data_IF_561814954028
#
_entry.id   IF_561814954028
#
_cell.length_a   1.000
_cell.length_b   1.000
_cell.length_c   1.000
_cell.angle_alpha   90.00
_cell.angle_beta   90.00
_cell.angle_gamma   90.00
#
_symmetry.space_group_name_H-M   'P 1'
#
loop_
_entity.id
_entity.type
_entity.pdbx_description
1 polymer ?
#
# COMPACT_ATOMS: atom_id res chain seq x y z
N UNK A 1 -0.12 -10.85 -24.41
CA UNK A 1 0.60 -10.60 -25.31
C UNK A 1 2.11 -10.33 -24.94
N UNK A 2 2.53 -10.02 -23.89
CA UNK A 2 4.02 -9.69 -23.32
C UNK A 2 4.34 -10.35 -22.21
N UNK A 3 4.13 -12.04 -22.05
CA UNK A 3 4.25 -12.30 -21.11
C UNK A 3 6.24 -12.13 -20.39
N UNK A 4 6.98 -11.83 -21.23
CA UNK A 4 8.02 -11.29 -20.84
C UNK A 4 7.76 -9.91 -20.11
N UNK A 5 7.33 -9.17 -20.16
CA UNK A 5 7.31 -7.73 -19.27
C UNK A 5 6.45 -8.02 -17.78
N UNK A 6 7.36 -7.35 -16.74
CA UNK A 6 6.94 -7.54 -15.71
C UNK A 6 6.04 -6.14 -15.48
N UNK A 7 4.74 -6.41 -15.24
CA UNK A 7 3.72 -5.53 -14.24
C UNK A 7 4.03 -4.87 -13.11
N UNK A 8 4.28 -3.83 -13.30
CA UNK A 8 4.98 -3.44 -11.58
C UNK A 8 3.49 -3.12 -11.20
N UNK A 9 2.34 -3.36 -11.21
CA UNK A 9 1.30 -3.39 -10.30
C UNK A 9 0.75 -4.55 -9.88
N UNK A 10 -0.49 -4.68 -9.12
CA UNK A 10 -0.88 -5.81 -8.69
C UNK A 10 -2.51 -5.19 -8.60
N UNK A 11 -3.74 -6.13 -9.17
CA UNK A 11 -5.24 -5.76 -8.85
C UNK A 11 -5.68 -6.01 -7.48
N UNK A 12 -6.56 -5.40 -6.96
CA UNK A 12 -7.11 -5.71 -5.65
C UNK A 12 -8.68 -5.80 -6.28
N UNK A 13 -8.89 -6.53 -5.96
CA UNK A 13 -10.61 -6.95 -6.13
C UNK A 13 -11.64 -7.06 -5.44
N UNK A 14 -12.44 -5.64 -4.60
CA UNK A 14 -12.91 -6.37 -3.44
C UNK A 14 -14.67 -6.47 -3.69
N UNK A 15 -15.27 -6.58 -2.33
CA UNK A 15 -16.88 -6.78 -2.89
C UNK A 15 -17.79 -7.89 -2.21
N UNK A 16 -18.44 -7.32 -2.09
CA UNK A 16 -19.47 -8.40 -0.99
C UNK A 16 -19.65 -9.92 -1.35
N UNK A 17 -19.65 -11.09 -0.78
CA UNK A 17 -19.61 -12.44 -1.03
C UNK A 17 -20.88 -13.07 -1.69
N UNK A 18 -20.59 -13.77 -3.03
CA UNK A 18 -21.51 -13.73 -4.23
C UNK A 18 -21.64 -12.93 -5.42
N UNK A 19 -20.82 -11.87 -5.12
CA UNK A 19 -20.90 -10.59 -6.25
C UNK A 19 -20.16 -10.96 -7.31
N UNK A 20 -19.60 -12.37 -7.52
CA UNK A 20 -18.79 -12.84 -8.58
C UNK A 20 -17.54 -12.33 -9.01
N UNK A 21 -17.08 -11.76 -7.91
CA UNK A 21 -15.28 -11.76 -8.46
C UNK A 21 -14.70 -12.88 -8.70
N UNK A 22 -14.98 -13.87 -8.49
CA UNK A 22 -13.84 -14.83 -9.38
C UNK A 22 -14.53 -15.51 -10.83
N UNK A 23 -15.60 -15.42 -11.17
CA UNK A 23 -16.48 -15.79 -12.25
C UNK A 23 -16.24 -14.46 -13.50
N UNK A 24 -15.63 -13.46 -13.00
CA UNK A 24 -15.16 -12.17 -13.69
C UNK A 24 -13.96 -12.40 -14.34
N UNK A 25 -13.07 -12.50 -13.33
CA UNK A 25 -11.66 -13.19 -14.03
C UNK A 25 -11.21 -14.35 -14.35
N UNK A 26 -12.46 -15.33 -14.31
CA UNK A 26 -12.02 -16.51 -14.94
C UNK A 26 -11.83 -16.71 -16.55
N UNK A 27 -12.63 -15.60 -17.03
CA UNK A 27 -12.14 -16.09 -18.65
C UNK A 27 -10.54 -15.45 -18.85
N UNK A 28 -10.14 -14.71 -17.87
CA UNK A 28 -8.36 -13.69 -18.06
C UNK A 28 -7.53 -14.93 -17.48
N UNK A 29 -7.97 -15.62 -16.56
CA UNK A 29 -7.51 -16.93 -15.87
C UNK A 29 -7.20 -18.17 -16.83
N UNK A 30 -8.45 -18.13 -17.77
CA UNK A 30 -8.11 -19.32 -18.93
C UNK A 30 -7.01 -18.71 -19.68
N UNK A 31 -7.44 -17.58 -20.22
CA UNK A 31 -6.63 -17.05 -21.18
C UNK A 31 -4.74 -16.78 -20.94
N UNK A 32 -4.38 -16.73 -19.57
CA UNK A 32 -3.07 -16.54 -19.27
C UNK A 32 -2.54 -17.88 -18.86
N UNK A 33 -3.21 -18.70 -18.10
CA UNK A 33 -3.02 -20.03 -17.34
C UNK A 33 -3.21 -21.23 -18.15
N UNK A 34 -4.13 -21.17 -19.40
CA UNK A 34 -4.67 -22.43 -19.87
C UNK A 34 -5.84 -23.00 -19.27
N UNK A 35 -6.34 -23.57 -20.19
CA UNK A 35 -8.05 -24.43 -19.76
C UNK A 35 -7.74 -25.33 -18.29
N UNK A 36 -6.74 -25.84 -18.00
CA UNK A 36 -6.01 -26.90 -16.30
C UNK A 36 -5.39 -26.02 -15.44
N UNK A 37 -5.35 -24.06 -15.43
CA UNK A 37 -4.99 -23.23 -14.73
C UNK A 37 -3.88 -23.88 -13.98
N UNK A 38 -2.92 -24.37 -14.96
CA UNK A 38 -1.58 -25.09 -14.25
C UNK A 38 -0.40 -24.13 -13.96
N UNK A 39 -0.93 -22.96 -14.52
CA UNK A 39 0.00 -21.30 -14.43
C UNK A 39 -0.57 -20.08 -13.46
N UNK A 40 -1.00 -20.91 -12.33
CA UNK A 40 -1.51 -19.64 -11.29
C UNK A 40 -0.91 -20.40 -9.99
N UNK A 41 -0.86 -19.61 -8.81
CA UNK A 41 -0.05 -19.71 -7.86
C UNK A 41 -1.62 -19.06 -6.82
N UNK A 42 -2.12 -19.86 -5.70
CA UNK A 42 -2.82 -19.47 -5.05
C UNK A 42 -2.12 -19.48 -3.73
N UNK A 43 -1.95 -17.81 -2.62
CA UNK A 43 -2.35 -18.19 -1.71
C UNK A 43 -3.53 -17.70 -0.48
N UNK A 44 -3.04 -18.12 0.74
CA UNK A 44 -4.18 -17.34 1.47
C UNK A 44 -3.44 -16.22 2.31
N UNK A 45 -3.97 -15.61 3.45
CA UNK A 45 -2.96 -14.89 4.32
C UNK A 45 -2.27 -15.71 5.15
N UNK A 46 -2.20 -16.83 5.38
CA UNK A 46 -1.22 -17.87 5.71
C UNK A 46 -0.39 -18.04 5.27
N UNK A 47 -0.47 -18.13 4.08
CA UNK A 47 0.82 -18.46 3.20
C UNK A 47 1.58 -17.51 2.39
N UNK A 48 1.21 -16.15 2.51
CA UNK A 48 1.65 -14.97 2.33
C UNK A 48 2.60 -14.69 3.47
N UNK A 49 2.13 -15.41 4.91
CA UNK A 49 3.13 -15.18 5.85
C UNK A 49 3.82 -16.62 5.90
N UNK A 50 3.87 -17.51 5.39
CA UNK A 50 4.68 -18.35 5.34
C UNK A 50 6.26 -18.20 4.97
N UNK A 51 7.10 -19.34 5.14
CA UNK A 51 8.80 -18.99 4.40
C UNK A 51 8.61 -19.82 3.41
N UNK A 52 7.98 -20.09 2.95
CA UNK A 52 7.48 -21.27 1.78
C UNK A 52 6.62 -20.29 0.27
N UNK A 53 7.73 -19.76 -0.67
CA UNK A 53 7.34 -19.01 -1.55
C UNK A 53 7.06 -20.23 -3.32
N UNK A 54 6.84 -21.40 -3.15
CA UNK A 54 6.29 -22.09 -4.58
C UNK A 54 5.38 -21.20 -5.52
N UNK A 55 4.54 -21.01 -4.97
CA UNK A 55 3.62 -20.40 -5.49
C UNK A 55 3.95 -19.10 -6.38
N UNK A 56 5.19 -18.78 -6.01
CA UNK A 56 5.35 -18.04 -7.22
C UNK A 56 6.42 -18.24 -8.04
N UNK A 57 6.10 -19.51 -8.69
CA UNK A 57 6.69 -20.27 -9.49
C UNK A 57 5.31 -19.99 -10.34
N UNK A 58 4.57 -18.90 -11.14
CA UNK A 58 3.26 -18.92 -11.68
C UNK A 58 3.33 -17.63 -12.19
N UNK A 59 2.92 -17.00 -13.23
CA UNK A 59 2.29 -16.35 -14.35
C UNK A 59 1.50 -15.48 -13.29
N UNK A 60 0.50 -15.76 -12.64
CA UNK A 60 -0.79 -15.30 -12.08
C UNK A 60 -0.58 -16.03 -10.43
N UNK A 61 -0.60 -14.73 -9.34
CA UNK A 61 -0.65 -14.76 -7.92
C UNK A 61 -1.77 -14.99 -7.73
N UNK A 62 -2.86 -15.67 -7.22
CA UNK A 62 -3.89 -15.11 -6.65
C UNK A 62 -3.81 -14.98 -5.21
N UNK A 63 -4.31 -13.92 -4.76
CA UNK A 63 -4.51 -14.27 -3.06
C UNK A 63 -6.21 -14.02 -2.67
N UNK A 64 -6.46 -15.12 -2.12
CA UNK A 64 -8.11 -15.30 -1.87
C UNK A 64 -8.13 -14.74 -0.64
N UNK A 65 -9.33 -14.20 -0.30
CA UNK A 65 -10.12 -13.85 0.93
C UNK A 65 -8.69 -12.67 2.01
N UNK A 66 -7.93 -12.07 0.98
CA UNK A 66 -7.13 -10.79 1.45
C UNK A 66 -7.80 -9.99 3.01
N UNK A 67 -7.52 -10.05 4.18
CA UNK A 67 -8.04 -9.49 5.17
C UNK A 67 -6.84 -9.74 6.31
N UNK A 68 -7.02 -8.60 6.90
CA UNK A 68 -6.14 -9.02 8.16
C UNK A 68 -6.56 -7.79 9.07
N UNK A 69 -6.58 -8.55 10.63
CA UNK A 69 -7.41 -8.03 11.61
C UNK A 69 -7.29 -6.51 12.01
N UNK A 70 -5.38 -5.80 12.25
CA UNK A 70 -5.28 -4.47 12.70
C UNK A 70 -4.18 -3.85 11.49
N UNK A 71 -4.28 -2.73 11.44
CA UNK A 71 -3.52 -1.37 10.71
C UNK A 71 -2.13 -1.77 11.01
N UNK A 72 -1.52 -2.19 11.82
CA UNK A 72 -0.15 -2.96 11.68
C UNK A 72 0.47 -4.65 10.94
N UNK A 73 -1.22 -5.49 11.49
CA UNK A 73 -0.77 -6.32 10.14
C UNK A 73 -0.93 -5.95 8.29
N UNK A 74 -1.88 -5.56 8.61
CA UNK A 74 -2.36 -4.96 7.36
C UNK A 74 -1.61 -4.32 6.21
N UNK A 75 -0.68 -3.09 7.45
CA UNK A 75 1.06 -2.90 6.75
C UNK A 75 2.00 -3.61 6.57
N UNK A 76 2.24 -4.61 7.35
CA UNK A 76 3.43 -5.43 7.25
C UNK A 76 2.81 -6.53 5.89
N UNK A 77 1.29 -6.76 5.81
CA UNK A 77 1.41 -7.64 4.19
C UNK A 77 1.32 -6.98 3.19
N UNK A 78 1.24 -5.48 3.10
CA UNK A 78 1.77 -4.32 2.30
C UNK A 78 2.89 -4.66 1.62
N UNK A 79 3.40 -4.60 2.54
CA UNK A 79 5.32 -4.71 2.94
C UNK A 79 6.33 -5.35 2.21
N UNK A 80 5.32 -6.78 3.00
CA UNK A 80 5.64 -8.21 2.68
C UNK A 80 5.26 -8.25 0.97
N UNK A 81 4.44 -7.80 0.37
CA UNK A 81 3.81 -7.96 -1.16
C UNK A 81 4.34 -6.98 -2.40
N UNK A 82 5.12 -5.39 -1.56
CA UNK A 82 5.67 -5.19 -2.74
C UNK A 82 7.14 -5.65 -3.30
N UNK A 83 7.79 -6.27 -3.00
CA UNK A 83 9.00 -7.20 -3.64
C UNK A 83 8.14 -8.10 -4.71
N UNK A 84 7.05 -8.90 -5.00
CA UNK A 84 6.16 -9.47 -5.56
C UNK A 84 5.70 -8.74 -6.55
N UNK A 85 4.83 -7.68 -6.51
CA UNK A 85 4.55 -7.36 -7.12
C UNK A 85 5.20 -6.13 -7.86
N UNK A 86 6.23 -5.79 -7.62
CA UNK A 86 6.86 -4.62 -8.73
C UNK A 86 8.85 -4.92 -8.57
N UNK A 87 9.37 -4.95 -9.42
CA UNK A 87 10.70 -4.87 -9.76
C UNK A 87 11.20 -3.44 -9.84
N UNK A 88 13.02 -3.43 -9.58
CA UNK A 88 13.20 -4.59 -8.31
C UNK A 88 12.68 -4.75 -7.31
N UNK A 89 12.28 -6.11 -6.92
CA UNK A 89 13.89 -7.08 -7.59
C UNK A 89 13.47 -7.78 -8.70
N UNK A 90 14.61 -8.01 -9.72
CA UNK A 90 13.94 -8.71 -10.85
C UNK A 90 14.26 -10.24 -10.61
N UNK A 91 14.32 -10.46 -9.34
CA UNK A 91 14.71 -12.03 -9.23
C UNK A 91 13.72 -12.33 -7.81
N UNK A 92 13.19 -13.44 -7.38
CA UNK A 92 12.42 -13.54 -5.98
C UNK A 92 12.93 -14.86 -5.57
N UNK A 93 13.22 -14.98 -4.40
CA UNK A 93 13.81 -16.32 -4.35
C UNK A 93 12.49 -17.38 -3.82
N UNK A 94 12.79 -18.62 -4.20
CA UNK A 94 12.00 -20.03 -4.64
C UNK A 94 12.10 -20.85 -2.95
N UNK A 95 11.45 -20.63 -2.19
CA UNK A 95 11.39 -22.04 -1.21
C UNK A 95 10.54 -22.52 -1.07
N UNK A 96 11.28 -24.14 -1.58
CA UNK A 96 10.31 -25.62 -1.29
C UNK A 96 10.75 -26.34 -0.25
N UNK A 97 9.80 -27.04 0.23
CA UNK A 97 10.13 -27.55 1.11
C UNK A 97 11.12 -28.72 0.58
N UNK A 98 12.00 -29.40 1.20
CA UNK A 98 13.09 -30.58 0.86
C UNK A 98 13.91 -30.48 -0.66
N UNK A 99 14.04 -28.62 -0.67
CA UNK A 99 14.91 -28.28 -1.80
C UNK A 99 15.60 -27.50 -1.48
N UNK A 100 16.69 -26.84 -1.92
CA UNK A 100 17.59 -25.64 -1.65
C UNK A 100 17.09 -24.60 -2.11
N UNK A 101 16.63 -23.30 -1.43
CA UNK A 101 16.19 -22.33 -2.18
C UNK A 101 16.87 -21.98 -3.30
N UNK A 102 16.32 -21.27 -4.37
CA UNK A 102 16.66 -20.80 -5.84
C UNK A 102 16.26 -19.73 -6.20
N UNK A 103 16.77 -18.98 -7.28
CA UNK A 103 16.03 -17.80 -7.73
C UNK A 103 15.15 -17.52 -9.03
N UNK A 104 14.34 -17.12 -9.19
CA UNK A 104 13.41 -16.90 -10.20
C UNK A 104 13.54 -15.92 -10.59
N UNK A 105 12.82 -15.27 -12.05
CA UNK A 105 12.73 -14.10 -12.13
C UNK A 105 11.38 -13.66 -11.92
N UNK A 106 11.39 -12.57 -11.20
CA UNK A 106 9.52 -11.35 -11.15
C UNK A 106 8.83 -11.46 -12.10
N UNK A 107 7.78 -12.57 -12.49
CA UNK A 107 6.98 -12.32 -14.25
C UNK A 107 5.53 -11.95 -13.11
N UNK A 108 5.62 -12.95 -11.89
CA UNK A 108 4.18 -12.53 -11.36
C UNK A 108 3.41 -11.53 -11.43
N UNK A 109 2.32 -11.77 -11.69
CA UNK A 109 1.09 -11.16 -11.83
C UNK A 109 0.02 -11.21 -10.34
N UNK A 110 -0.14 -10.17 -9.94
CA UNK A 110 -1.03 -10.71 -8.75
C UNK A 110 -2.52 -9.96 -8.47
N UNK A 111 -3.51 -10.74 -8.12
CA UNK A 111 -4.69 -10.92 -8.35
C UNK A 111 -5.45 -11.01 -6.78
N UNK A 112 -5.36 -10.32 -6.05
CA UNK A 112 -6.09 -10.05 -4.59
C UNK A 112 -7.40 -9.84 -4.65
N UNK A 113 -8.28 -10.84 -3.82
CA UNK A 113 -10.09 -10.51 -3.31
C UNK A 113 -9.84 -10.64 -2.07
N UNK A 114 -10.98 -9.69 -2.02
CA UNK A 114 -11.36 -9.55 -0.42
C UNK A 114 -13.06 -8.94 -0.52
N UNK A 115 -13.84 -9.97 0.48
CA UNK A 115 -14.61 -9.12 1.21
C UNK A 115 -14.58 -7.85 2.21
N UNK A 116 -13.33 -7.53 2.84
CA UNK A 116 -13.07 -6.81 4.11
C UNK A 116 -13.01 -5.75 3.12
N UNK A 117 -13.64 -4.33 3.29
CA UNK A 117 -13.43 -3.15 2.73
C UNK A 117 -12.37 -2.51 3.20
N UNK A 118 -11.40 -2.88 3.88
CA UNK A 118 -10.46 -2.88 4.36
C UNK A 118 -9.05 -3.31 4.80
N UNK A 119 -8.47 -4.69 3.59
CA UNK A 119 -8.48 -5.59 3.48
C UNK A 119 -7.06 -5.49 4.24
N UNK A 120 -6.01 -4.29 3.79
CA UNK A 120 -4.59 -3.75 3.95
C UNK A 120 -4.52 -2.30 4.01
N UNK A 121 -3.51 -2.00 4.40
CA UNK A 121 -2.98 -0.62 4.39
C UNK A 121 -2.22 0.20 3.27
N UNK A 122 -2.59 0.75 2.75
CA UNK A 122 -1.65 1.74 2.12
C UNK A 122 -1.24 2.63 1.90
N UNK A 123 -0.09 3.43 1.83
CA UNK A 123 0.21 4.64 1.95
C UNK A 123 -0.42 5.29 0.46
N UNK A 124 -0.46 6.94 0.68
CA UNK A 124 -0.85 7.87 -0.22
C UNK A 124 0.05 7.48 -1.36
N UNK A 125 1.05 7.70 -1.19
CA UNK A 125 1.95 7.46 -2.60
C UNK A 125 2.01 5.75 -3.31
N UNK A 126 1.20 5.23 -2.56
CA UNK A 126 1.15 3.39 -3.81
C UNK A 126 0.80 3.60 -4.49
N UNK A 127 2.01 3.60 -5.37
CA UNK A 127 2.23 3.07 -7.04
C UNK A 127 2.08 1.43 -7.40
N UNK A 128 1.47 0.78 -6.44
CA UNK A 128 1.75 -1.01 -7.14
C UNK A 128 0.40 -1.30 -7.64
N UNK A 129 -0.84 -0.87 -6.57
CA UNK A 129 -1.73 -1.11 -5.94
C UNK A 129 -3.09 -0.64 -7.02
N UNK A 130 -3.77 -0.92 -7.79
CA UNK A 130 -4.96 -1.20 -8.62
C UNK A 130 -6.01 -1.14 -7.91
N UNK A 131 -6.92 -0.91 -7.07
CA UNK A 131 -8.28 -1.21 -6.16
C UNK A 131 -9.36 -0.63 -7.05
N UNK A 132 -10.25 -1.73 -7.22
CA UNK A 132 -11.66 -2.15 -7.18
C UNK A 132 -12.51 -2.46 -6.30
N UNK A 133 -13.84 -1.67 -6.26
CA UNK A 133 -15.04 -2.62 -5.42
C UNK A 133 -16.11 -3.12 -6.08
N UNK A 134 -16.48 -3.72 -6.29
CA UNK A 134 -17.64 -4.34 -6.88
C UNK A 134 -19.06 -4.34 -6.10
N UNK A 135 -19.89 -3.32 -6.28
CA UNK A 135 -21.13 -2.86 -5.37
C UNK A 135 -22.25 -3.71 -6.39
N UNK A 136 -21.62 -4.53 -7.27
CA UNK A 136 -22.64 -5.68 -7.90
C UNK A 136 -23.75 -6.73 -7.03
N UNK A 137 -24.80 -6.57 -7.10
CA UNK A 137 -25.42 -7.62 -6.24
C UNK A 137 -25.23 -9.57 -6.46
N UNK A 138 -25.44 -10.06 -5.65
CA UNK A 138 -25.13 -11.43 -5.80
C UNK A 138 -26.05 -11.84 -7.20
N UNK A 139 -25.15 -12.36 -8.16
CA UNK A 139 -25.71 -13.00 -8.52
C UNK A 139 -26.81 -14.21 -8.71
N UNK A 140 -28.08 -14.06 -9.53
CA UNK A 140 -28.76 -15.14 -9.30
C UNK A 140 -28.41 -16.52 -9.99
N UNK A 141 -28.74 -17.53 -8.98
CA UNK A 141 -28.14 -18.99 -9.58
C UNK A 141 -28.53 -19.34 -10.62
N UNK A 142 -29.83 -18.60 -11.45
CA UNK A 142 -29.98 -19.13 -13.22
C UNK A 142 -28.87 -18.22 -14.01
N UNK A 143 -28.92 -16.53 -13.24
CA UNK A 143 -27.70 -16.28 -14.25
C UNK A 143 -26.37 -16.74 -14.42
N UNK A 144 -25.79 -16.93 -12.84
CA UNK A 144 -24.39 -17.68 -13.27
C UNK A 144 -24.70 -18.69 -13.85
N UNK A 145 -25.21 -19.93 -13.68
CA UNK A 145 -25.82 -21.12 -14.74
C UNK A 145 -25.71 -21.27 -16.11
N UNK A 146 -26.42 -19.88 -16.79
CA UNK A 146 -26.56 -19.26 -18.33
C UNK A 146 -24.99 -18.40 -18.25
N UNK A 147 -24.47 -17.86 -17.97
CA UNK A 147 -23.21 -17.42 -18.02
C UNK A 147 -21.99 -18.56 -17.82
N UNK A 148 -22.04 -19.75 -17.10
CA UNK A 148 -20.86 -20.90 -16.88
C UNK A 148 -20.99 -21.41 -18.51
N UNK A 149 -22.73 -21.73 -18.61
CA UNK A 149 -22.94 -22.17 -19.97
C UNK A 149 -22.37 -21.71 -21.38
N UNK A 150 -22.54 -20.39 -21.47
CA UNK A 150 -21.80 -19.52 -22.85
C UNK A 150 -19.98 -20.02 -22.19
N UNK A 151 -19.81 -19.84 -21.00
CA UNK A 151 -18.08 -19.88 -20.95
C UNK A 151 -17.64 -21.14 -21.40
N UNK A 152 -18.42 -22.15 -21.04
CA UNK A 152 -17.79 -23.48 -22.14
C UNK A 152 -18.05 -23.48 -23.06
N UNK A 153 -19.16 -23.22 -23.97
CA UNK A 153 -19.50 -22.98 -25.18
C UNK A 153 -19.05 -22.07 -26.05
N UNK A 154 -17.60 -21.69 -25.46
CA UNK A 154 -16.49 -20.81 -26.19
C UNK A 154 -16.30 -19.66 -25.80
N UNK A 155 -17.21 -19.40 -25.01
CA UNK A 155 -16.83 -18.02 -24.22
C UNK A 155 -15.34 -17.75 -23.97
N UNK A 156 -15.27 -18.52 -23.06
CA UNK A 156 -13.28 -18.75 -22.64
C UNK A 156 -12.68 -18.08 -23.97
N UNK A 157 -12.66 -19.22 -24.98
CA UNK A 157 -12.30 -18.62 -26.27
C UNK A 157 -12.25 -17.68 -26.96
N UNK A 158 -13.67 -16.72 -27.15
CA UNK A 158 -13.99 -15.67 -27.53
C UNK A 158 -13.04 -14.56 -26.56
N UNK A 159 -13.13 -14.57 -24.84
CA UNK A 159 -12.54 -13.57 -24.43
C UNK A 159 -11.51 -13.74 -24.48
N UNK A 160 -10.55 -14.40 -24.45
CA UNK A 160 -9.31 -14.77 -25.05
C UNK A 160 -8.72 -13.90 -26.26
N UNK A 161 -9.39 -14.31 -27.32
CA UNK A 161 -9.32 -13.67 -28.71
C UNK A 161 -9.37 -12.53 -28.17
N UNK A 162 -10.39 -11.78 -27.78
CA UNK A 162 -10.61 -10.39 -28.06
C UNK A 162 -9.52 -9.85 -26.76
N UNK A 163 -8.59 -10.48 -25.73
CA UNK A 163 -7.78 -9.93 -24.90
C UNK A 163 -6.71 -9.33 -25.62
N UNK A 164 -6.26 -10.81 -26.97
CA UNK A 164 -5.35 -11.08 -27.39
C UNK A 164 -5.46 -9.80 -28.67
N UNK A 165 -6.25 -9.90 -29.25
CA UNK A 165 -6.77 -8.16 -30.37
C UNK A 165 -6.89 -6.97 -29.69
N UNK A 166 -6.68 -6.67 -28.26
CA UNK A 166 -6.57 -5.56 -27.54
C UNK A 166 -5.48 -4.59 -27.89
N UNK A 167 -5.74 -3.53 -28.82
CA UNK A 167 -4.36 -2.64 -28.58
C UNK A 167 -4.23 -2.45 -27.32
N UNK A 168 -2.99 -2.47 -26.68
CA UNK A 168 -1.89 -2.12 -25.80
C UNK A 168 -0.85 -1.29 -26.21
N UNK A 169 -0.99 -1.08 -27.01
CA UNK A 169 0.63 0.05 -27.41
C UNK A 169 0.64 1.48 -26.34
N UNK A 170 -0.62 2.04 -25.96
CA UNK A 170 -0.32 2.73 -24.73
C UNK A 170 -0.65 2.33 -23.28
N UNK A 171 0.02 0.97 -23.19
CA UNK A 171 -0.04 0.86 -21.78
C UNK A 171 1.06 0.78 -21.53
N UNK A 172 1.50 1.37 -20.09
CA UNK A 172 2.58 1.02 -19.56
C UNK A 172 2.44 0.26 -18.47
N UNK A 173 3.48 -0.62 -18.58
CA UNK A 173 3.36 -1.78 -17.06
C UNK A 173 4.24 -0.85 -15.91
N UNK A 174 4.72 -0.18 -16.30
CA UNK A 174 5.18 0.18 -15.14
C UNK A 174 5.03 2.38 -14.46
N UNK A 175 3.93 2.09 -14.94
CA UNK A 175 3.24 3.22 -14.91
C UNK A 175 2.54 3.17 -12.95
N UNK A 176 2.32 4.01 -12.96
CA UNK A 176 1.28 3.77 -11.01
C UNK A 176 0.04 3.52 -12.04
N UNK A 177 -0.88 2.48 -11.03
CA UNK A 177 -2.24 2.45 -11.67
C UNK A 177 -3.03 3.81 -11.33
N UNK A 178 -4.35 4.06 -11.57
CA UNK A 178 -4.88 5.34 -11.88
C UNK A 178 -5.45 5.36 -10.25
N UNK A 179 -5.86 6.41 -8.82
CA UNK A 179 -6.48 6.38 -8.12
C UNK A 179 -7.97 6.05 -8.18
N UNK A 180 -8.30 5.17 -7.55
CA UNK A 180 -9.97 4.65 -7.70
C UNK A 180 -10.20 5.38 -6.34
N UNK A 181 -11.88 5.51 -5.72
CA UNK A 181 -12.50 5.79 -5.00
C UNK A 181 -12.28 4.82 -3.80
N UNK A 182 -12.19 3.44 -3.74
CA UNK A 182 -11.41 2.38 -2.98
C UNK A 182 -10.37 2.34 -2.75
N UNK A 183 -9.40 2.67 -3.28
CA UNK A 183 -7.76 2.92 -2.73
C UNK A 183 -7.85 4.17 -1.94
N UNK A 184 -8.66 5.30 -2.39
CA UNK A 184 -8.31 6.50 -1.32
C UNK A 184 -9.14 5.58 -0.21
N UNK A 185 -10.55 5.70 -0.08
CA UNK A 185 -11.31 4.70 1.48
C UNK A 185 -9.26 3.86 2.07
N UNK A 186 -8.96 3.11 1.57
CA UNK A 186 -7.68 2.48 2.11
C UNK A 186 -6.92 3.20 2.52
N UNK A 187 -6.38 3.46 2.11
CA UNK A 187 -5.70 5.21 2.52
C UNK A 187 -6.13 5.38 3.86
N UNK A 188 -7.29 6.19 3.45
CA UNK A 188 -7.36 7.04 4.64
C UNK A 188 -7.79 5.87 5.72
N UNK A 189 -8.03 5.16 5.67
CA UNK A 189 -8.67 3.87 6.38
C UNK A 189 -7.87 2.72 7.28
N UNK A 190 -6.69 3.05 6.69
CA UNK A 190 -5.65 2.14 7.03
C UNK A 190 -4.22 3.06 7.99
N UNK A 191 -4.56 4.19 8.16
CA UNK A 191 -4.38 4.96 9.03
C UNK A 191 -4.51 4.37 10.94
N UNK A 192 -3.82 4.22 11.61
CA UNK A 192 -4.33 4.19 13.23
C UNK A 192 -4.94 5.38 13.55
N UNK A 193 -5.57 5.62 15.02
CA UNK A 193 -6.13 6.33 15.42
C UNK A 193 -5.06 7.48 15.74
N UNK A 194 -3.83 7.42 15.65
CA UNK A 194 -2.79 8.64 16.06
C UNK A 194 -2.37 8.80 14.92
N UNK A 195 -2.90 8.13 13.92
CA UNK A 195 -2.06 8.96 12.39
C UNK A 195 -2.92 9.81 11.63
N UNK A 196 -4.28 8.85 11.72
CA UNK A 196 -5.58 9.78 11.32
C UNK A 196 -5.55 11.55 12.51
N UNK A 197 -5.36 11.48 13.59
CA UNK A 197 -5.57 12.33 14.32
C UNK A 197 -4.60 13.67 14.00
N UNK A 198 -3.05 12.78 13.95
CA UNK A 198 -1.78 13.63 13.52
C UNK A 198 -1.93 14.20 12.43
N UNK A 199 -2.66 13.75 11.04
CA UNK A 199 -2.58 14.46 9.28
C UNK A 199 -4.00 14.92 9.55
N UNK A 200 -4.85 14.95 10.35
CA UNK A 200 -5.88 16.09 10.66
C UNK A 200 -5.22 17.28 11.27
N UNK A 201 -4.77 17.27 12.19
CA UNK A 201 -3.67 18.51 13.14
C UNK A 201 -2.87 18.87 11.57
N UNK A 202 -2.44 18.44 10.82
CA UNK A 202 -1.33 18.92 10.21
C UNK A 202 -1.83 19.45 9.18
N UNK A 203 -2.80 19.00 8.87
CA UNK A 203 -4.07 19.71 7.66
C UNK A 203 -4.61 20.51 8.01
N UNK A 204 -4.76 20.76 8.93
CA UNK A 204 -5.76 22.04 9.88
C UNK A 204 -4.52 22.79 10.67
N UNK A 205 -3.06 23.05 10.73
CA UNK A 205 -2.42 23.91 11.02
C UNK A 205 -2.67 23.92 12.40
N UNK A 206 -2.99 23.02 12.72
CA UNK A 206 -3.28 23.33 14.43
C UNK A 206 -2.37 23.02 15.42
N UNK A 207 -2.13 23.53 16.96
CA UNK A 207 -0.81 23.13 17.51
C UNK A 207 0.22 23.03 17.78
N UNK A 208 1.05 22.48 17.54
CA UNK A 208 2.58 21.52 17.32
C UNK A 208 2.67 22.50 15.80
N UNK A 209 1.53 22.28 14.73
CA UNK A 209 1.79 21.77 13.50
C UNK A 209 1.84 23.50 12.47
N UNK A 210 1.00 24.27 13.98
CA UNK A 210 0.66 25.22 12.85
C UNK A 210 1.64 26.87 12.65
N UNK A 211 3.07 26.33 13.01
CA UNK A 211 3.75 27.28 11.79
C UNK A 211 4.00 26.49 11.03
N UNK A 212 3.77 24.71 10.65
CA UNK A 212 4.28 24.71 9.36
C UNK A 212 5.66 23.93 9.63
N UNK A 213 6.45 23.87 10.47
CA UNK A 213 8.10 23.07 11.18
C UNK A 213 8.24 22.66 12.36
N UNK A 214 8.63 21.53 12.18
CA UNK A 214 8.91 20.94 13.77
C UNK A 214 10.28 20.73 13.72
N UNK A 215 10.34 20.01 14.51
CA UNK A 215 11.73 19.84 15.04
C UNK A 215 12.20 18.93 15.81
N UNK A 216 13.18 18.00 16.41
CA UNK A 216 13.85 17.20 17.12
C UNK A 216 13.86 17.84 18.10
N UNK A 217 14.20 17.19 19.75
CA UNK A 217 13.48 15.87 19.80
C UNK A 217 12.09 15.31 19.83
N UNK A 218 11.77 14.77 18.64
CA UNK A 218 10.62 14.49 18.05
C UNK A 218 9.40 13.62 19.20
N UNK A 219 10.14 13.23 20.48
CA UNK A 219 9.43 12.57 21.39
C UNK A 219 8.63 13.90 22.78
N UNK A 220 9.45 15.08 22.55
CA UNK A 220 9.16 16.34 23.79
C UNK A 220 7.62 16.73 22.45
N UNK A 221 7.66 16.61 21.28
CA UNK A 221 6.37 16.91 20.23
C UNK A 221 5.43 15.76 20.24
N UNK A 222 6.03 14.92 20.64
CA UNK A 222 4.57 13.62 21.00
C UNK A 222 3.92 13.52 21.87
N UNK A 223 4.83 13.94 23.19
CA UNK A 223 4.06 14.44 24.54
C UNK A 223 3.51 15.15 24.48
N UNK A 224 3.72 16.51 23.54
CA UNK A 224 2.56 17.62 23.88
C UNK A 224 1.01 17.28 23.28
N UNK A 225 1.39 16.61 21.66
CA UNK A 225 0.47 16.03 20.93
C UNK A 225 -0.42 14.98 21.93
N UNK A 226 0.45 14.13 22.37
CA UNK A 226 -0.34 13.33 23.44
C UNK A 226 -1.46 13.84 24.37
N UNK A 227 -1.04 15.37 24.80
CA UNK A 227 -1.79 15.90 25.90
C UNK A 227 -3.38 16.54 24.94
N UNK A 228 -3.07 16.98 24.14
CA UNK A 228 -4.19 17.04 22.81
C UNK A 228 -4.63 16.49 22.41
N UNK A 229 -4.40 14.88 22.64
CA UNK A 229 -4.86 13.88 21.44
C UNK A 229 -6.42 13.24 22.03
N UNK A 230 -7.21 12.85 21.37
CA UNK A 230 -8.70 12.43 21.88
C UNK A 230 -8.21 11.00 23.02
N UNK A 231 -9.06 10.56 24.20
CA UNK A 231 -9.20 10.28 25.24
C UNK A 231 -8.44 8.74 24.44
N UNK A 232 -7.47 7.72 25.42
CA UNK A 232 -6.93 7.06 24.99
C UNK A 232 -6.05 6.24 23.56
N UNK A 233 -5.41 7.87 22.83
CA UNK A 233 -4.91 7.48 21.79
C UNK A 233 -3.26 8.18 22.36
N UNK A 234 -2.53 6.88 22.12
CA UNK A 234 -1.21 7.53 22.32
C UNK A 234 -0.43 7.68 21.07
N UNK A 235 0.52 8.91 21.10
CA UNK A 235 0.83 9.46 20.01
C UNK A 235 3.03 8.95 19.87
N UNK A 236 3.23 7.70 19.25
CA UNK A 236 4.22 7.25 19.98
C UNK A 236 4.44 7.80 18.11
N UNK A 237 6.37 8.10 18.33
CA UNK A 237 7.11 8.90 17.59
C UNK A 237 7.21 7.86 16.16
N UNK A 238 6.76 6.58 15.97
CA UNK A 238 6.87 6.31 14.91
C UNK A 238 5.40 6.55 13.65
N UNK A 239 4.40 6.99 14.69
CA UNK A 239 3.23 7.63 14.61
C UNK A 239 3.53 8.87 13.91
N UNK A 240 4.39 9.21 14.76
CA UNK A 240 4.43 11.09 14.22
C UNK A 240 5.45 11.25 12.59
N UNK A 241 6.47 10.15 12.69
CA UNK A 241 6.97 10.11 11.62
C UNK A 241 6.39 9.90 10.45
N UNK A 242 5.58 8.45 10.50
CA UNK A 242 4.75 8.01 9.88
C UNK A 242 3.60 9.30 9.40
N UNK A 243 2.70 10.15 9.68
CA UNK A 243 2.04 10.56 9.54
C UNK A 243 2.69 12.40 8.99
N UNK A 244 3.75 12.68 9.38
CA UNK A 244 4.38 13.16 8.49
C UNK A 244 4.53 13.13 7.02
N UNK A 245 5.19 11.88 6.77
CA UNK A 245 5.05 11.67 5.39
C UNK A 245 3.67 11.32 4.54
N UNK A 246 2.72 10.95 5.37
CA UNK A 246 1.89 10.38 4.41
C UNK A 246 0.67 11.96 4.54
N UNK A 247 1.24 12.89 5.34
CA UNK A 247 0.65 14.68 5.28
C UNK A 247 1.60 15.49 4.12
N UNK A 248 2.95 14.25 3.50
CA UNK A 248 3.53 15.45 2.43
C UNK A 248 4.10 16.41 3.09
N UNK A 249 5.02 15.63 4.48
CA UNK A 249 6.07 17.06 4.93
C UNK A 249 7.53 16.58 4.34
N UNK A 250 8.20 17.55 4.48
CA UNK A 250 9.24 17.27 3.77
C UNK A 250 10.38 17.27 4.41
N UNK A 251 11.17 16.00 4.67
CA UNK A 251 12.12 15.83 5.43
C UNK A 251 13.74 16.38 5.14
N UNK A 252 13.82 17.92 5.61
CA UNK A 252 14.62 18.52 5.07
C UNK A 252 16.16 18.60 6.19
N UNK A 253 16.05 17.21 6.55
CA UNK A 253 17.63 16.45 7.44
C UNK A 253 18.42 16.80 8.75
N UNK A 254 19.21 16.65 9.35
CA UNK A 254 19.67 16.99 10.50
C UNK A 254 20.45 18.89 10.12
N UNK A 255 20.16 19.90 10.93
CA UNK A 255 21.16 20.78 10.46
C UNK A 255 22.08 21.12 11.18
N UNK A 256 23.16 21.61 10.97
CA UNK A 256 24.37 22.07 11.60
C UNK A 256 24.50 22.89 12.56
N UNK A 257 24.66 22.39 13.82
CA UNK A 257 24.60 23.65 14.90
C UNK A 257 26.34 23.63 15.09
N UNK A 258 26.79 24.81 15.56
CA UNK A 258 27.65 25.30 16.14
C UNK A 258 28.32 24.73 17.63
N UNK A 259 26.89 23.77 18.13
CA UNK A 259 27.08 22.97 19.05
C UNK A 259 26.44 21.70 18.41
N UNK A 260 27.54 20.67 18.88
CA UNK A 260 27.85 19.81 18.33
C UNK A 260 26.51 18.89 19.04
N UNK A 261 25.86 18.96 20.22
CA UNK A 261 24.61 18.42 21.03
C UNK A 261 23.42 18.77 20.87
N UNK A 262 23.15 19.72 19.31
CA UNK A 262 21.99 20.18 19.33
C UNK A 262 21.71 20.18 18.18
N UNK A 263 22.28 18.98 17.31
CA UNK A 263 21.26 18.70 16.10
C UNK A 263 20.27 18.83 15.39
N UNK A 264 19.45 19.30 15.20
CA UNK A 264 17.72 18.99 15.01
C UNK A 264 17.60 18.78 13.73
N UNK A 265 16.86 17.46 13.98
CA UNK A 265 16.24 17.16 12.33
C UNK A 265 15.25 17.82 12.60
N UNK A 266 14.39 18.66 11.49
CA UNK A 266 13.84 19.07 10.87
C UNK A 266 12.77 18.30 9.64
N UNK A 267 11.59 18.73 10.06
CA UNK A 267 10.10 18.48 9.29
C UNK A 267 9.45 20.00 8.75
N UNK A 268 9.39 20.29 7.38
CA UNK A 268 8.71 21.50 7.15
C UNK A 268 7.09 21.13 6.12
N UNK A 269 6.32 21.75 6.35
CA UNK A 269 5.28 21.30 5.39
C UNK A 269 5.80 22.06 4.07
N UNK A 270 5.29 21.51 2.91
CA UNK A 270 5.57 21.50 1.60
C UNK A 270 5.41 23.03 0.75
N UNK A 271 4.95 24.01 1.17
CA UNK A 271 5.05 25.27 1.21
C UNK A 271 6.10 25.80 1.38
N UNK A 272 7.02 25.27 2.24
CA UNK A 272 8.53 25.61 3.10
C UNK A 272 9.59 24.90 2.55
N UNK A 273 9.01 24.50 1.37
CA UNK A 273 10.30 23.37 0.52
C UNK A 273 11.44 24.79 0.16
N UNK A 274 11.25 25.59 -0.11
CA UNK A 274 12.18 26.83 -0.77
C UNK A 274 13.41 27.66 0.16
N UNK A 275 12.52 27.61 1.60
CA UNK A 275 13.23 27.77 2.55
C UNK A 275 14.73 27.43 3.17
N UNK A 276 15.44 28.49 3.57
CA UNK A 276 16.77 28.26 4.11
C UNK A 276 16.58 27.81 5.12
N UNK A 277 17.28 26.19 5.44
CA UNK A 277 17.61 25.78 6.15
C UNK A 277 17.91 26.58 7.89
N UNK A 278 18.76 27.65 8.11
CA UNK A 278 18.82 28.50 8.93
C UNK A 278 17.27 29.07 9.19
N UNK A 279 16.51 29.67 8.22
CA UNK A 279 15.34 30.00 8.22
C UNK A 279 14.31 29.17 8.94
N UNK A 280 14.44 27.87 8.53
CA UNK A 280 13.23 26.95 9.32
C UNK A 280 13.79 26.31 10.79
N UNK A 281 15.08 26.60 10.70
CA UNK A 281 15.37 26.17 12.36
C UNK A 281 15.14 27.38 12.93
N UNK A 282 15.30 28.62 12.92
CA UNK A 282 14.83 29.89 13.85
C UNK A 282 13.18 29.63 14.27
N UNK A 283 12.40 28.94 13.14
CA UNK A 283 10.86 29.14 13.44
C UNK A 283 11.10 27.72 14.50
N UNK A 284 11.18 26.76 14.41
CA UNK A 284 11.51 25.40 15.37
C UNK A 284 11.85 26.44 16.80
N UNK A 285 13.08 27.41 17.14
CA UNK A 285 13.79 27.54 18.14
C UNK A 285 12.46 28.10 18.75
N UNK A 286 11.62 29.16 18.35
CA UNK A 286 10.72 29.86 18.84
C UNK A 286 9.77 29.25 19.51
N UNK A 287 9.62 28.54 18.71
CA UNK A 287 8.34 27.24 19.63
C UNK A 287 8.75 26.40 21.16
N UNK A 288 10.54 26.59 21.25
CA UNK A 288 10.62 25.87 22.10
C UNK A 288 10.48 27.16 23.55
N UNK A 289 10.18 26.28 24.71
CA UNK A 289 9.74 26.79 25.90
C UNK A 289 11.83 27.30 26.50
N UNK A 290 11.64 28.63 27.06
CA UNK A 290 12.98 29.34 27.41
C UNK A 290 13.48 28.40 28.52
N UNK A 291 15.13 27.55 27.79
CA UNK A 291 15.99 26.83 29.10
C UNK A 291 15.98 27.86 30.15
N UNK A 292 15.09 26.91 31.03
CA UNK A 292 15.88 27.39 32.19
C UNK A 292 17.41 27.23 32.69
N UNK A 293 17.74 28.41 32.75
CA UNK A 293 19.46 29.01 32.93
C UNK A 293 19.49 28.54 34.38
N UNK A 294 20.03 27.12 34.76
CA UNK A 294 20.53 27.08 35.96
C UNK A 294 21.87 28.00 36.81
N UNK A 295 21.45 28.88 36.97
CA UNK A 295 22.49 29.96 37.41
C UNK A 295 23.08 28.90 38.75
N UNK A 296 23.93 28.27 38.86
CA UNK A 296 25.16 28.17 39.56
C UNK A 296 25.14 28.70 40.72
#
# INVERSE_FOLDING_TARGET
QHPEIKINHAVLHGGDEGSGKDTFWAPFLWAVCGDNLRNRGIMDNDSVNSQWGYQLESEVLIINELKEPDASARRQLANKLKPIIAAPPEMLPINRKGLHPYMMLNRVFVLAFSNDPVPISLASQDRRWFCVWSHAPRMSPSAAAKLWQWYKAGGFSASAKWLMLRDISKFNPSAAPMLTEFKANLVEHGMSMAESYLVEQMRGRVGEFAKGVIGSPFHNVCDRLAGSAPSGVKVPQAALLHALKEAGWIDCGRLASTDYMNKKHIYCAPEFSDYKKSELRRMVEVNEPPKMVVIK
#
